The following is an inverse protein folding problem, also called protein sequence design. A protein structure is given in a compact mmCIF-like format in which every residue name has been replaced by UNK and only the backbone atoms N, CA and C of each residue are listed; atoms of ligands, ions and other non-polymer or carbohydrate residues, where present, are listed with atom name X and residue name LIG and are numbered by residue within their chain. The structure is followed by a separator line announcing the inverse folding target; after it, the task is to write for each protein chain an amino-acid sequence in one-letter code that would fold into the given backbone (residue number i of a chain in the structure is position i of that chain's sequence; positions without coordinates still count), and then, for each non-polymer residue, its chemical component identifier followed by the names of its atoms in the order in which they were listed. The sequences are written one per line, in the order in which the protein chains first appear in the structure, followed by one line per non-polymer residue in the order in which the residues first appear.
data_IF_860209277589
#
_entry.id   IF_860209277589
#
_cell.length_a   1.000
_cell.length_b   1.000
_cell.length_c   1.000
_cell.angle_alpha   90.00
_cell.angle_beta   90.00
_cell.angle_gamma   90.00
#
_symmetry.space_group_name_H-M   'P 1'
#
loop_
_entity.id
_entity.type
_entity.pdbx_description
1 polymer ?
#
# COMPACT_ATOMS: atom_id res chain seq x y z
N UNK A 1 9.04 -9.82 -23.17
CA UNK A 1 8.82 -10.02 -21.71
C UNK A 1 9.64 -8.82 -20.78
N UNK A 2 10.67 -7.48 -21.29
CA UNK A 2 10.39 -6.73 -20.20
C UNK A 2 9.61 -5.91 -19.57
N UNK A 3 8.82 -5.40 -20.58
CA UNK A 3 7.75 -4.67 -20.54
C UNK A 3 6.56 -5.03 -19.70
N UNK A 4 6.27 -6.46 -19.62
CA UNK A 4 5.37 -7.23 -18.53
C UNK A 4 6.10 -7.30 -17.50
N UNK A 5 6.76 -7.27 -17.03
CA UNK A 5 7.91 -7.43 -15.60
C UNK A 5 7.92 -6.06 -15.46
N UNK A 6 8.51 -4.84 -15.90
CA UNK A 6 8.02 -3.63 -15.44
C UNK A 6 7.28 -3.04 -14.79
N UNK A 7 5.56 -3.44 -15.69
CA UNK A 7 4.75 -2.93 -14.87
C UNK A 7 3.65 -3.84 -14.04
N UNK A 8 4.21 -4.92 -13.66
CA UNK A 8 4.35 -5.68 -12.72
C UNK A 8 4.88 -5.28 -11.27
N UNK A 9 6.55 -4.82 -11.47
CA UNK A 9 7.38 -4.08 -10.52
C UNK A 9 6.67 -2.80 -10.00
N UNK A 10 5.93 -1.96 -11.27
CA UNK A 10 5.57 -0.65 -10.56
C UNK A 10 4.14 -0.75 -10.06
N UNK A 11 3.24 -1.98 -10.33
CA UNK A 11 1.81 -2.58 -9.55
C UNK A 11 2.68 -2.97 -7.60
N UNK A 12 3.89 -3.48 -7.58
CA UNK A 12 3.70 -4.06 -6.84
C UNK A 12 4.85 -3.14 -5.84
N UNK A 13 5.06 -1.70 -6.13
CA UNK A 13 5.64 -1.14 -5.64
C UNK A 13 4.81 -0.30 -4.35
N UNK A 14 3.63 0.05 -5.07
CA UNK A 14 2.79 0.38 -4.13
C UNK A 14 2.85 -0.26 -2.76
N UNK A 15 2.55 0.00 -1.33
CA UNK A 15 2.29 -0.01 -0.23
C UNK A 15 1.75 -1.18 -0.27
N UNK A 16 2.15 -2.15 0.75
CA UNK A 16 1.00 -3.31 0.75
C UNK A 16 1.20 -4.17 -0.18
N UNK A 17 1.33 -4.43 -1.43
CA UNK A 17 1.04 -4.61 -2.65
C UNK A 17 2.03 -6.00 -2.78
N UNK A 18 3.47 -6.06 -1.80
CA UNK A 18 4.21 -7.01 -2.45
C UNK A 18 3.38 -8.49 -1.05
N UNK A 19 3.14 -8.19 -0.16
CA UNK A 19 2.47 -8.63 0.79
C UNK A 19 0.98 -9.61 0.41
N UNK A 20 0.68 -8.56 -0.05
CA UNK A 20 -1.03 -9.13 -0.80
C UNK A 20 -0.77 -9.92 -2.20
N UNK A 21 0.02 -9.74 -2.83
CA UNK A 21 0.03 -10.69 -4.03
C UNK A 21 1.68 -11.11 -4.32
N UNK A 22 1.19 -12.47 -4.67
CA UNK A 22 2.25 -13.03 -5.29
C UNK A 22 2.43 -13.07 -6.78
N UNK A 23 3.34 -12.65 -7.62
CA UNK A 23 3.25 -12.65 -8.89
C UNK A 23 4.04 -13.17 -9.38
N UNK A 24 4.18 -14.84 -10.28
CA UNK A 24 5.35 -15.38 -10.72
C UNK A 24 4.80 -14.93 -12.37
N UNK A 25 6.16 -14.68 -13.45
CA UNK A 25 5.78 -14.33 -14.37
C UNK A 25 6.74 -15.26 -15.04
N UNK A 26 6.39 -15.80 -16.00
CA UNK A 26 6.54 -17.03 -16.78
C UNK A 26 6.67 -16.98 -18.38
N UNK A 27 7.40 -17.80 -19.10
CA UNK A 27 7.07 -18.21 -20.64
C UNK A 27 6.43 -19.26 -21.06
N UNK A 28 5.43 -19.19 -21.39
CA UNK A 28 4.52 -20.73 -22.37
C UNK A 28 4.17 -20.17 -23.98
N UNK A 29 5.06 -20.81 -24.57
CA UNK A 29 4.93 -21.14 -26.00
C UNK A 29 5.47 -19.29 -26.61
N UNK A 30 6.72 -18.75 -26.44
CA UNK A 30 7.02 -17.48 -26.28
C UNK A 30 6.26 -16.18 -25.86
N UNK A 31 5.15 -16.51 -25.07
CA UNK A 31 3.91 -15.62 -24.69
C UNK A 31 4.63 -15.74 -23.28
N UNK A 32 4.09 -14.34 -22.58
CA UNK A 32 4.34 -14.20 -20.97
C UNK A 32 3.09 -14.37 -20.55
N UNK A 33 3.30 -15.70 -19.57
CA UNK A 33 2.66 -16.05 -18.32
C UNK A 33 2.06 -15.28 -17.41
N UNK A 34 1.03 -14.79 -16.76
CA UNK A 34 1.34 -14.53 -15.14
C UNK A 34 0.55 -15.29 -14.57
N UNK A 35 0.74 -15.81 -13.27
CA UNK A 35 0.03 -16.19 -11.79
C UNK A 35 0.33 -15.22 -11.33
N UNK A 36 -0.87 -14.85 -10.80
CA UNK A 36 -1.10 -14.48 -9.60
C UNK A 36 -1.57 -15.42 -8.61
N UNK A 37 -1.61 -15.29 -7.33
CA UNK A 37 -1.83 -15.35 -5.83
C UNK A 37 -2.33 -14.50 -4.86
N UNK A 38 -3.75 -14.18 -4.32
CA UNK A 38 -3.78 -13.59 -3.36
C UNK A 38 -3.50 -14.12 -2.05
N UNK A 39 -2.73 -13.39 -1.00
CA UNK A 39 -2.78 -13.79 0.15
C UNK A 39 -3.96 -13.05 0.98
N UNK A 40 -4.88 -13.74 1.20
CA UNK A 40 -6.11 -13.28 2.17
C UNK A 40 -5.58 -12.96 3.59
N UNK A 41 -4.90 -13.73 4.13
CA UNK A 41 -4.22 -13.69 5.29
C UNK A 41 -3.54 -12.30 5.82
N UNK A 42 -2.95 -11.99 4.94
CA UNK A 42 -1.72 -10.90 4.65
C UNK A 42 -3.17 -9.51 4.94
N UNK A 43 -4.26 -10.00 3.55
CA UNK A 43 -5.03 -8.75 3.74
C UNK A 43 -6.11 -8.67 5.06
N UNK A 44 -6.35 -9.93 5.57
CA UNK A 44 -7.13 -9.45 7.03
C UNK A 44 -6.39 -8.91 8.35
N UNK A 45 -4.57 -9.24 8.25
CA UNK A 45 -4.38 -8.67 9.00
C UNK A 45 -4.03 -7.27 8.78
N UNK A 46 -3.72 -6.65 7.66
CA UNK A 46 -3.73 -5.20 6.92
C UNK A 46 -4.93 -4.37 7.14
N UNK A 47 -6.10 -4.97 7.56
CA UNK A 47 -7.39 -4.40 7.43
C UNK A 47 -7.47 -4.56 8.95
N UNK A 48 -7.43 -5.40 10.39
CA UNK A 48 -7.02 -5.97 11.28
C UNK A 48 -6.01 -4.54 12.35
N UNK A 49 -4.88 -3.96 11.42
CA UNK A 49 -3.82 -3.57 12.05
C UNK A 49 -3.50 -2.25 11.36
N UNK A 50 -4.16 -2.14 9.91
CA UNK A 50 -3.51 -0.53 9.22
C UNK A 50 -4.41 0.09 8.61
N UNK A 51 -5.26 -1.01 8.18
CA UNK A 51 -6.89 0.03 7.59
C UNK A 51 -8.00 0.31 8.41
N UNK A 52 -7.77 0.25 9.58
CA UNK A 52 -8.83 0.97 10.60
C UNK A 52 -9.33 2.22 11.04
N UNK A 53 -10.10 2.40 11.76
CA UNK A 53 -10.05 3.76 12.02
C UNK A 53 -8.95 4.29 12.81
N UNK A 54 -8.47 5.80 12.48
CA UNK A 54 -7.32 6.36 12.54
C UNK A 54 -8.07 7.53 14.22
N UNK A 55 -7.62 7.11 15.05
CA UNK A 55 -7.91 8.30 16.19
C UNK A 55 -7.08 8.92 16.61
N UNK A 56 -7.29 10.23 16.25
CA UNK A 56 -6.58 11.41 16.21
C UNK A 56 -6.71 12.30 17.28
N UNK A 57 -5.93 12.45 18.50
CA UNK A 57 -5.78 13.15 19.59
C UNK A 57 -5.42 14.80 19.37
N UNK A 58 -5.53 15.76 19.46
CA UNK A 58 -4.94 16.96 19.60
C UNK A 58 -5.24 18.35 20.46
N UNK A 59 -4.24 18.78 21.04
CA UNK A 59 -4.08 20.15 21.78
C UNK A 59 -4.45 21.20 21.33
N UNK A 60 -4.50 21.17 20.02
CA UNK A 60 -4.95 22.43 19.24
C UNK A 60 -6.62 22.93 18.87
N UNK A 61 -6.76 23.21 19.80
CA UNK A 61 -8.46 23.83 20.24
C UNK A 61 -8.52 25.08 19.19
N UNK A 62 -7.34 25.92 18.63
CA UNK A 62 -7.54 26.73 17.71
C UNK A 62 -8.21 26.74 16.54
N UNK A 63 -7.49 25.04 16.14
CA UNK A 63 -7.82 24.53 14.47
C UNK A 63 -9.23 23.86 14.05
N UNK A 64 -9.76 23.93 12.88
CA UNK A 64 -10.76 22.52 12.60
C UNK A 64 -10.49 21.66 12.85
N UNK A 65 -11.42 21.02 12.87
CA UNK A 65 -11.14 19.35 12.66
C UNK A 65 -10.78 18.97 11.21
N UNK A 66 -11.30 19.78 10.15
CA UNK A 66 -10.65 19.27 9.12
C UNK A 66 -8.97 20.15 8.91
N UNK A 67 -8.39 20.98 9.43
CA UNK A 67 -7.15 21.15 9.43
C UNK A 67 -6.00 20.26 10.13
N UNK A 68 -6.64 20.00 11.24
CA UNK A 68 -6.04 18.60 12.00
C UNK A 68 -6.32 17.40 11.44
N UNK A 69 -7.15 16.67 10.75
CA UNK A 69 -6.95 16.09 10.28
C UNK A 69 -6.24 16.36 8.60
N UNK A 70 -5.94 17.12 8.06
CA UNK A 70 -5.68 17.11 7.01
C UNK A 70 -3.76 17.71 7.02
N UNK A 71 -4.02 18.09 8.09
CA UNK A 71 -2.18 18.31 8.58
C UNK A 71 -1.55 16.67 9.26
N UNK A 72 -2.38 16.10 9.89
CA UNK A 72 -2.31 14.77 10.28
C UNK A 72 -1.23 13.99 9.27
N UNK A 73 -2.74 13.99 8.06
CA UNK A 73 -2.31 13.90 6.63
C UNK A 73 -1.23 13.60 5.81
N UNK A 74 -0.87 14.95 5.77
CA UNK A 74 0.65 15.40 5.79
C UNK A 74 1.67 15.33 6.09
N UNK A 75 1.65 15.35 7.31
CA UNK A 75 2.45 14.54 8.25
C UNK A 75 3.13 13.25 8.06
N UNK A 76 2.57 12.25 7.86
CA UNK A 76 2.48 11.35 7.46
C UNK A 76 3.02 10.82 6.28
N UNK A 77 2.95 11.88 5.35
CA UNK A 77 4.79 11.60 4.08
C UNK A 77 5.66 11.91 4.77
N UNK A 78 5.81 12.49 5.93
CA UNK A 78 6.97 13.11 6.24
C UNK A 78 7.99 12.39 7.34
N UNK A 79 7.03 11.71 8.16
CA UNK A 79 7.13 10.64 9.09
C UNK A 79 7.73 9.45 8.02
N UNK A 80 6.91 9.15 7.23
CA UNK A 80 7.69 7.84 6.24
C UNK A 80 8.80 8.07 6.10
N UNK A 81 9.46 9.48 5.39
CA UNK A 81 11.17 9.82 5.34
C UNK A 81 12.23 9.82 6.35
N UNK A 82 11.52 9.60 7.35
CA UNK A 82 12.35 9.25 8.76
C UNK A 82 12.68 7.95 9.35
N UNK A 83 12.59 6.85 8.64
CA UNK A 83 12.67 5.78 8.90
C UNK A 83 13.10 5.00 7.99
#
# INVERSE_FOLDING_TARGET
MDGTKKRVQKTLARQYMKELWQIKISEENGLPKLEAEFNQEAFQNLCNTRLGKTILFSDRDDWSDAQIVSCYRSQWQIEEMFK
#
